data_IF_855711199573
#
_entry.id   IF_855711199573
#
_cell.length_a   1.000
_cell.length_b   1.000
_cell.length_c   1.000
_cell.angle_alpha   90.00
_cell.angle_beta   90.00
_cell.angle_gamma   90.00
#
_symmetry.space_group_name_H-M   'P 1'
#
loop_
_entity.id
_entity.type
_entity.pdbx_description
1 polymer ?
#
# COMPACT_ATOMS: atom_id res chain seq x y z
N UNK A 1 6.53 -4.15 1.51
CA UNK A 1 5.38 -4.66 0.72
C UNK A 1 5.97 -5.43 -0.04
N UNK A 2 4.67 -6.93 0.29
CA UNK A 2 5.04 -8.53 -0.34
C UNK A 2 3.73 -8.71 -0.96
N UNK A 3 4.09 -9.56 -1.70
CA UNK A 3 2.50 -9.93 -2.53
C UNK A 3 2.03 -11.43 -2.04
N UNK A 4 1.05 -11.27 -1.47
CA UNK A 4 0.11 -12.47 -0.65
C UNK A 4 -0.78 -13.07 -1.49
N UNK A 5 -0.68 -14.30 -1.30
CA UNK A 5 -2.05 -15.18 -1.55
C UNK A 5 -3.65 -15.10 -1.27
N UNK A 6 -3.55 -14.94 0.25
CA UNK A 6 -4.38 -15.02 1.15
C UNK A 6 -4.36 -13.44 2.21
N UNK A 7 -5.58 -13.26 2.99
CA UNK A 7 -5.60 -12.44 4.18
C UNK A 7 -5.22 -12.85 5.38
N UNK A 8 -4.65 -12.22 6.33
CA UNK A 8 -4.23 -12.44 7.40
C UNK A 8 -6.14 -12.29 8.56
N UNK A 9 -5.63 -12.94 9.72
CA UNK A 9 -7.05 -12.85 10.48
C UNK A 9 -7.73 -11.26 11.01
N UNK A 10 -6.73 -9.95 11.36
CA UNK A 10 -6.66 -8.93 11.61
C UNK A 10 -5.96 -8.23 10.73
N UNK A 11 -6.18 -8.36 8.83
CA UNK A 11 -6.22 -7.30 7.63
C UNK A 11 -6.95 -6.85 7.68
N UNK A 12 -6.95 -5.51 7.42
CA UNK A 12 -7.85 -4.68 6.76
C UNK A 12 -7.41 -4.95 5.21
N UNK A 13 -8.75 -4.83 4.27
CA UNK A 13 -8.98 -4.68 3.41
C UNK A 13 -9.23 -4.05 2.64
N UNK A 14 -8.32 -3.21 1.47
CA UNK A 14 -8.76 -2.01 0.54
C UNK A 14 -8.81 -2.54 -0.99
N UNK A 15 -10.29 -2.59 -1.03
CA UNK A 15 -10.30 -2.86 -3.00
C UNK A 15 -10.16 -1.79 -3.71
N UNK A 16 -9.94 -2.21 -4.70
CA UNK A 16 -9.74 -1.43 -5.73
C UNK A 16 -10.47 -1.92 -6.92
N UNK A 17 -10.35 -1.15 -8.24
CA UNK A 17 -11.08 -2.19 -9.26
C UNK A 17 -10.39 -2.92 -10.07
N UNK A 18 -8.90 -3.17 -9.76
CA UNK A 18 -8.27 -3.71 -10.19
C UNK A 18 -6.80 -4.81 -9.08
N UNK A 19 -7.15 -4.25 -8.25
CA UNK A 19 -6.30 -4.99 -6.56
C UNK A 19 -6.96 -5.02 -5.81
N UNK A 20 -6.62 -5.45 -4.80
CA UNK A 20 -6.52 -5.93 -3.42
C UNK A 20 -5.55 -5.74 -2.63
N UNK A 21 -5.79 -4.59 -1.68
CA UNK A 21 -4.77 -4.27 -0.61
C UNK A 21 -5.19 -4.44 0.59
N UNK A 22 -3.76 -5.46 0.84
CA UNK A 22 -4.27 -6.08 2.97
C UNK A 22 -3.05 -5.38 3.83
N UNK A 23 -3.95 -4.53 4.72
CA UNK A 23 -3.26 -3.89 6.12
C UNK A 23 -3.02 -4.28 7.21
N UNK A 24 -2.06 -4.91 7.32
CA UNK A 24 -1.85 -5.24 8.88
C UNK A 24 -2.55 -4.62 9.73
N UNK A 25 -3.18 -4.68 10.84
CA UNK A 25 -3.56 -4.18 11.81
C UNK A 25 -2.66 -3.08 12.59
N UNK A 26 -1.25 -3.28 13.34
CA UNK A 26 -0.51 -2.65 13.61
C UNK A 26 0.07 -1.62 12.43
N UNK A 27 -0.31 -1.47 10.98
CA UNK A 27 0.16 -1.08 9.90
C UNK A 27 -0.74 0.37 9.53
N UNK A 28 -2.09 -0.17 9.94
CA UNK A 28 -2.76 0.62 9.60
C UNK A 28 -2.66 2.53 10.13
N UNK A 29 -2.67 2.85 11.65
CA UNK A 29 -2.28 4.22 12.09
C UNK A 29 -1.19 5.02 10.94
N UNK A 30 -0.28 4.19 10.47
CA UNK A 30 0.84 4.55 9.84
C UNK A 30 -0.05 4.87 8.07
N UNK A 31 -0.54 4.28 7.36
CA UNK A 31 -1.41 4.46 6.08
C UNK A 31 -2.66 5.77 6.42
N UNK A 32 -2.89 5.10 7.40
CA UNK A 32 -4.42 6.23 7.26
C UNK A 32 -3.92 7.86 6.94
N UNK A 33 -5.42 7.81 5.79
CA UNK A 33 -5.18 8.72 5.20
C UNK A 33 -3.64 8.97 4.21
N UNK A 34 -3.42 8.59 3.67
CA UNK A 34 -2.36 8.22 2.60
C UNK A 34 -2.03 8.12 1.50
N UNK A 35 -2.27 8.23 -0.01
CA UNK A 35 -2.04 7.71 -1.01
C UNK A 35 -0.69 7.04 -1.28
N UNK A 36 -0.78 5.83 -1.67
CA UNK A 36 0.18 4.99 -2.17
C UNK A 36 0.70 5.09 -3.79
N UNK A 37 2.01 5.63 -4.17
CA UNK A 37 2.20 6.29 -5.25
C UNK A 37 3.21 5.64 -5.79
N UNK A 38 3.57 5.57 -7.07
CA UNK A 38 5.00 4.72 -7.85
C UNK A 38 5.85 6.09 -8.45
N UNK A 39 6.75 6.63 -7.49
CA UNK A 39 7.81 8.21 -7.90
C UNK A 39 8.83 7.67 -9.03
N UNK A 40 8.77 8.04 -10.25
CA UNK A 40 10.12 7.46 -11.27
C UNK A 40 10.95 8.95 -10.48
N UNK A 41 12.51 8.80 -10.52
CA UNK A 41 13.54 9.45 -10.65
C UNK A 41 13.89 9.75 -11.99
N UNK A 42 14.72 10.96 -11.75
CA UNK A 42 15.72 11.69 -13.23
C UNK A 42 16.06 10.78 -13.58
N UNK A 43 16.93 9.38 -12.96
CA UNK A 43 17.47 8.44 -13.24
C UNK A 43 16.89 7.46 -13.79
N UNK A 44 15.36 7.56 -14.04
CA UNK A 44 14.96 6.03 -14.72
C UNK A 44 14.99 5.12 -13.52
N UNK A 45 15.20 4.67 -12.18
CA UNK A 45 14.73 4.15 -10.99
C UNK A 45 13.33 4.99 -10.73
N UNK A 46 12.29 4.00 -10.63
CA UNK A 46 11.45 4.18 -9.37
C UNK A 46 11.29 3.30 -8.29
N UNK A 47 10.32 4.04 -7.11
CA UNK A 47 10.42 3.40 -6.24
C UNK A 47 8.94 3.97 -5.93
N UNK A 48 8.34 3.13 -4.97
CA UNK A 48 6.86 3.64 -4.29
C UNK A 48 7.00 4.55 -3.13
N UNK A 49 6.29 5.08 -3.19
CA UNK A 49 6.37 6.36 -1.84
C UNK A 49 4.55 6.66 -1.30
N UNK A 50 4.95 6.01 0.08
CA UNK A 50 3.81 7.24 0.88
C UNK A 50 3.46 8.48 0.85
N UNK A 51 1.77 8.81 0.24
CA UNK A 51 1.84 10.19 0.03
C UNK A 51 0.75 11.03 1.05
N UNK A 52 0.75 11.82 1.97
CA UNK A 52 0.07 12.28 3.10
C UNK A 52 -1.13 12.97 1.81
N UNK A 53 -2.11 12.83 2.14
CA UNK A 53 -3.46 13.88 1.39
C UNK A 53 -3.95 14.25 2.44
#
# INVERSE_FOLDING_TARGET
MALEESKGDTDTVIETEKLRFLIGEHTTPYVENTKLDYVKSVFGFGQFKLLRV
#
